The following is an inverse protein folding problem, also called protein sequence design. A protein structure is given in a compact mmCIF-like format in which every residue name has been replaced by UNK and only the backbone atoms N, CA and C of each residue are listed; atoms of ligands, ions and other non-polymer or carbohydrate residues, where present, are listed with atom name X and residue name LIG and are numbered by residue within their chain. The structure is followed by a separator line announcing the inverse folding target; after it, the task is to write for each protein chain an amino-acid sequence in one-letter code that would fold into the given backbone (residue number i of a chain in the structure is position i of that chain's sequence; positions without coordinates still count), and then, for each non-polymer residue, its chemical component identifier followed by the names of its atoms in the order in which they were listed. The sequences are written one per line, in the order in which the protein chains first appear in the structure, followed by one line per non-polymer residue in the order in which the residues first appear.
data_IF_239312123860
#
_entry.id   IF_239312123860
#
_cell.length_a   1.000
_cell.length_b   1.000
_cell.length_c   1.000
_cell.angle_alpha   90.00
_cell.angle_beta   90.00
_cell.angle_gamma   90.00
#
_symmetry.space_group_name_H-M   'P 1'
#
loop_
_entity.id
_entity.type
_entity.pdbx_description
1 polymer ?
#
# COMPACT_ATOMS: atom_id res chain seq x y z
N UNK A 1 -31.17 11.90 2.95
CA UNK A 1 -30.25 11.50 2.75
C UNK A 1 -29.40 12.91 3.43
N UNK A 2 -28.49 12.74 4.24
CA UNK A 2 -27.37 13.55 5.20
C UNK A 2 -26.61 14.30 3.67
N UNK A 3 -26.41 15.55 3.61
CA UNK A 3 -25.16 16.22 2.99
C UNK A 3 -24.29 15.96 4.32
N UNK A 4 -23.21 15.27 3.89
CA UNK A 4 -21.82 15.38 4.53
C UNK A 4 -21.01 13.85 4.58
N UNK A 5 -22.00 13.06 4.45
CA UNK A 5 -21.55 11.70 4.75
C UNK A 5 -21.40 11.13 3.32
N UNK A 6 -19.99 11.22 2.96
CA UNK A 6 -19.40 10.40 1.75
C UNK A 6 -20.03 8.69 2.30
N UNK A 7 -20.54 8.43 0.90
CA UNK A 7 -21.09 7.31 0.33
C UNK A 7 -19.92 6.65 1.05
N UNK A 8 -20.14 5.24 1.58
CA UNK A 8 -19.24 4.43 2.27
C UNK A 8 -19.43 2.85 1.57
N UNK A 9 -18.05 3.23 -0.07
CA UNK A 9 -18.46 1.63 -0.42
C UNK A 9 -17.72 0.95 0.35
N UNK A 10 -18.34 -0.22 0.04
CA UNK A 10 -18.11 -1.15 0.91
C UNK A 10 -16.30 -1.53 0.27
N UNK A 11 -15.45 -1.16 1.38
CA UNK A 11 -14.07 -1.80 1.21
C UNK A 11 -14.02 -2.99 1.89
N UNK A 12 -14.02 -4.04 1.66
CA UNK A 12 -13.58 -5.47 2.20
C UNK A 12 -12.45 -5.72 3.01
N UNK A 13 -11.23 -4.71 2.01
CA UNK A 13 -9.86 -4.42 3.01
C UNK A 13 -10.16 -4.16 4.34
N UNK A 14 -11.39 -3.10 4.47
CA UNK A 14 -11.05 -2.13 5.63
C UNK A 14 -11.35 -3.11 6.99
N UNK A 15 -11.90 -4.50 6.89
CA UNK A 15 -12.25 -5.00 7.96
C UNK A 15 -10.92 -5.74 7.80
N UNK A 16 -9.98 -6.12 7.29
CA UNK A 16 -8.75 -6.38 7.19
C UNK A 16 -7.89 -5.83 8.12
N UNK A 17 -7.96 -4.33 7.83
CA UNK A 17 -7.31 -3.61 8.37
C UNK A 17 -7.72 -3.21 9.59
N UNK A 18 -8.89 -2.53 10.08
CA UNK A 18 -9.20 -2.43 11.32
C UNK A 18 -9.16 -3.96 12.28
N UNK A 19 -8.61 -4.68 11.76
CA UNK A 19 -8.48 -5.78 12.87
C UNK A 19 -7.12 -6.14 12.80
N UNK A 20 -6.06 -5.43 12.38
CA UNK A 20 -4.73 -5.51 12.47
C UNK A 20 -4.23 -4.45 13.46
N UNK A 21 -3.25 -4.44 14.42
CA UNK A 21 -2.84 -3.22 15.77
C UNK A 21 -2.08 -2.27 14.60
N UNK A 22 -3.03 -1.01 15.41
CA UNK A 22 -2.44 0.52 14.76
C UNK A 22 -0.75 0.88 14.82
N UNK A 23 -0.37 1.17 14.36
CA UNK A 23 0.66 2.14 14.91
C UNK A 23 0.18 3.74 15.16
N UNK A 24 0.24 3.55 17.01
CA UNK A 24 0.27 4.97 17.45
C UNK A 24 1.01 5.71 17.02
N UNK A 25 0.97 7.15 16.24
CA UNK A 25 1.96 8.45 16.69
C UNK A 25 1.64 9.73 17.45
N UNK A 26 2.72 9.94 18.03
CA UNK A 26 2.73 10.96 18.87
C UNK A 26 3.24 12.40 17.54
N UNK A 27 2.35 13.29 17.51
CA UNK A 27 2.75 14.14 16.36
C UNK A 27 2.86 15.56 16.70
N UNK A 28 4.07 16.00 16.59
CA UNK A 28 4.37 17.39 16.44
C UNK A 28 4.21 18.34 15.36
N UNK A 29 3.74 19.09 15.22
CA UNK A 29 3.72 19.60 13.80
C UNK A 29 4.09 21.32 13.69
N UNK A 30 4.43 22.03 13.27
CA UNK A 30 5.19 23.54 13.29
C UNK A 30 4.24 23.60 11.65
N UNK A 31 2.91 24.24 12.06
CA UNK A 31 2.30 25.34 10.53
C UNK A 31 2.97 25.94 10.05
N UNK A 32 2.39 26.02 8.60
CA UNK A 32 3.26 27.54 8.10
C UNK A 32 3.40 29.15 8.65
N UNK A 33 2.22 29.07 9.55
CA UNK A 33 2.15 30.50 10.26
C UNK A 33 3.21 30.82 11.89
N UNK A 34 3.74 29.57 11.52
CA UNK A 34 5.14 29.02 13.26
C UNK A 34 4.20 28.69 14.24
N UNK A 35 2.98 28.69 14.71
CA UNK A 35 2.62 28.19 15.80
C UNK A 35 2.65 25.98 15.38
N UNK A 36 2.46 25.85 16.68
CA UNK A 36 2.66 24.15 16.61
C UNK A 36 1.25 23.42 16.76
N UNK A 37 0.96 22.38 16.83
CA UNK A 37 0.16 21.57 16.90
C UNK A 37 0.84 20.30 17.42
N UNK A 38 -0.13 19.77 18.75
CA UNK A 38 0.21 18.47 19.26
C UNK A 38 -0.68 17.54 19.30
N UNK A 39 -0.68 16.30 18.85
CA UNK A 39 -2.12 15.51 18.50
C UNK A 39 -1.18 13.51 18.82
N UNK A 40 -2.41 13.07 18.83
CA UNK A 40 -2.02 11.86 18.94
C UNK A 40 -2.76 11.18 17.78
N UNK A 41 -2.78 10.24 16.88
CA UNK A 41 -2.92 9.42 15.69
C UNK A 41 -2.97 8.55 15.92
N UNK A 42 -3.62 7.33 14.65
CA UNK A 42 -3.41 6.05 14.31
C UNK A 42 -3.42 5.79 13.51
N UNK A 43 -2.06 4.93 12.72
CA UNK A 43 -2.57 4.45 11.57
C UNK A 43 -2.05 3.22 11.09
N UNK A 44 -2.35 2.81 9.65
CA UNK A 44 -2.34 1.34 9.06
C UNK A 44 -0.32 0.70 9.85
N UNK A 45 -0.45 -0.48 10.25
CA UNK A 45 1.16 -1.00 10.15
C UNK A 45 1.76 -0.87 8.61
N UNK A 46 2.58 -1.13 8.31
CA UNK A 46 2.98 -1.32 6.68
C UNK A 46 2.74 -1.88 6.02
N UNK A 47 2.63 -3.01 6.21
CA UNK A 47 1.74 -4.39 5.51
C UNK A 47 0.23 -4.18 5.00
N UNK A 48 -0.34 -3.53 6.17
CA UNK A 48 -1.91 -3.46 6.36
C UNK A 48 -1.91 -1.80 4.83
N UNK A 49 -1.29 -1.29 5.18
CA UNK A 49 -1.06 0.25 3.70
C UNK A 49 -0.77 -0.49 2.62
N UNK A 50 -0.28 -0.98 2.71
CA UNK A 50 0.36 -1.99 1.15
C UNK A 50 -1.12 -2.73 0.83
N UNK A 51 -1.41 -3.56 1.68
CA UNK A 51 -3.02 -4.56 1.25
C UNK A 51 -4.07 -3.66 0.77
N UNK A 52 -3.98 -2.21 2.00
CA UNK A 52 -5.06 -1.53 1.37
C UNK A 52 -4.63 -0.68 -0.03
N UNK A 53 -3.74 -0.36 -0.42
CA UNK A 53 -3.47 0.41 -1.29
C UNK A 53 -3.70 -0.44 -2.89
N UNK A 54 -2.95 -1.81 -2.53
CA UNK A 54 -2.66 -2.66 -3.63
C UNK A 54 -4.46 -3.35 -3.95
N UNK A 55 -5.15 -2.91 -2.90
CA UNK A 55 -6.63 -3.64 -3.43
C UNK A 55 -7.23 -2.15 -3.93
N UNK A 56 -7.29 -1.08 -3.24
CA UNK A 56 -8.19 0.38 -3.64
C UNK A 56 -7.83 0.63 -4.80
N UNK A 57 -6.14 0.22 -5.50
CA UNK A 57 -5.75 0.64 -7.03
C UNK A 57 -6.26 -0.61 -7.78
N UNK A 58 -6.61 -1.38 -7.62
CA UNK A 58 -7.42 -2.78 -8.01
C UNK A 58 -8.32 -2.68 -8.74
N UNK A 59 -9.31 -1.73 -7.65
CA UNK A 59 -10.68 -1.46 -7.51
C UNK A 59 -10.79 -0.03 -8.35
N UNK A 60 -9.92 0.56 -8.99
CA UNK A 60 -9.77 1.89 -9.58
C UNK A 60 -9.13 0.98 -10.81
N UNK A 61 -9.12 -0.18 -11.27
CA UNK A 61 -8.46 -0.66 -12.80
C UNK A 61 -7.31 -0.56 -12.53
N UNK A 62 -6.40 -0.01 -11.74
CA UNK A 62 -4.65 -0.30 -12.22
C UNK A 62 -4.39 0.99 -12.85
N UNK A 63 -5.76 2.16 -12.77
CA UNK A 63 -5.54 3.11 -14.18
C UNK A 63 -4.67 4.25 -12.91
N UNK A 64 -3.96 4.45 -11.74
CA UNK A 64 -3.39 5.52 -10.93
C UNK A 64 -2.37 5.16 -11.18
N UNK A 65 -1.10 6.30 -11.49
CA UNK A 65 0.26 6.55 -11.34
C UNK A 65 0.20 6.68 -10.25
N UNK A 66 -0.22 7.49 -9.53
CA UNK A 66 -0.06 7.64 -7.90
C UNK A 66 -0.14 6.71 -7.12
N UNK A 67 -1.15 5.54 -7.19
CA UNK A 67 -1.38 4.69 -6.50
C UNK A 67 -0.40 3.44 -6.41
N UNK A 68 0.70 3.40 -8.06
CA UNK A 68 1.79 2.82 -8.34
C UNK A 68 2.91 3.84 -7.32
N UNK A 69 3.25 4.72 -7.65
CA UNK A 69 4.26 5.35 -6.52
C UNK A 69 3.65 5.16 -5.55
N UNK A 70 2.82 5.58 -4.32
CA UNK A 70 2.77 5.39 -3.39
C UNK A 70 2.97 3.70 -2.75
N UNK A 71 2.83 2.98 -3.85
CA UNK A 71 2.88 0.97 -3.54
C UNK A 71 4.58 0.95 -3.87
N UNK A 72 5.37 1.41 -4.39
CA UNK A 72 6.71 1.54 -4.14
C UNK A 72 7.21 2.12 -3.71
N UNK A 73 6.82 3.36 -2.80
CA UNK A 73 7.46 3.52 -1.65
C UNK A 73 7.62 3.38 -0.37
N UNK A 74 6.30 2.37 -0.18
CA UNK A 74 6.25 1.63 0.62
C UNK A 74 6.93 0.13 0.47
N UNK A 75 6.99 -0.44 -0.56
CA UNK A 75 8.05 -1.33 -0.60
C UNK A 75 9.22 -1.00 -0.71
N UNK A 76 9.87 0.19 -0.50
CA UNK A 76 11.28 1.05 -0.11
C UNK A 76 11.06 1.00 1.16
N UNK A 77 9.84 1.64 2.06
CA UNK A 77 10.16 1.48 3.24
C UNK A 77 10.10 0.34 3.80
N UNK A 78 10.02 -0.84 3.17
CA UNK A 78 9.58 -2.44 3.60
C UNK A 78 11.52 -2.56 3.50
N UNK A 79 12.27 -2.29 2.45
CA UNK A 79 13.53 -3.19 2.15
C UNK A 79 14.39 -2.15 3.12
N UNK A 80 14.06 -0.84 3.26
CA UNK A 80 14.92 0.07 4.37
C UNK A 80 15.08 -0.35 5.81
N UNK A 81 13.55 -0.88 6.04
CA UNK A 81 13.54 -1.22 7.99
C UNK A 81 12.58 -3.08 7.83
N UNK A 82 13.79 -3.68 7.61
CA UNK A 82 13.26 -5.02 7.95
C UNK A 82 12.82 -5.97 8.75
N UNK A 83 12.74 -5.16 10.36
CA UNK A 83 12.58 -5.53 11.11
C UNK A 83 11.13 -5.37 11.32
N UNK A 84 10.56 -5.00 10.67
CA UNK A 84 8.88 -4.06 10.73
C UNK A 84 8.20 -5.68 10.50
N UNK A 85 6.96 -5.71 11.09
CA UNK A 85 6.25 -6.85 10.87
C UNK A 85 5.74 -6.84 9.51
N UNK A 86 6.01 -8.43 8.88
CA UNK A 86 5.47 -8.35 7.62
C UNK A 86 5.33 -9.88 7.58
N UNK A 87 4.03 -10.38 7.49
CA UNK A 87 3.39 -11.40 6.90
C UNK A 87 2.84 -11.84 5.37
N UNK A 88 3.23 -10.84 4.53
CA UNK A 88 3.17 -10.72 3.19
C UNK A 88 4.64 -11.88 2.68
N UNK A 89 5.24 -11.94 3.03
CA UNK A 89 6.68 -12.92 2.86
C UNK A 89 6.49 -14.64 3.72
N UNK A 90 5.50 -14.76 4.46
CA UNK A 90 4.97 -16.29 4.43
C UNK A 90 4.28 -17.13 3.72
N UNK A 91 5.01 -18.15 3.69
CA UNK A 91 4.31 -19.47 3.08
C UNK A 91 2.87 -19.78 3.19
N UNK A 92 2.23 -19.89 2.09
CA UNK A 92 0.85 -20.04 2.21
C UNK A 92 -0.57 -19.06 2.33
N UNK A 93 0.15 -17.92 1.90
CA UNK A 93 -0.57 -16.58 1.91
C UNK A 93 -2.47 -17.11 1.94
N UNK A 94 -3.27 -16.47 2.68
CA UNK A 94 -4.78 -16.69 2.74
C UNK A 94 -5.55 -15.50 2.94
N UNK A 95 -6.51 -15.53 2.52
CA UNK A 95 -7.46 -14.03 2.55
C UNK A 95 -6.65 -13.11 1.45
N UNK A 96 -7.11 -11.46 2.02
CA UNK A 96 -6.04 -10.12 1.50
C UNK A 96 -5.01 -10.71 1.11
N UNK A 97 -4.27 -10.74 1.97
CA UNK A 97 -2.85 -11.25 1.98
C UNK A 97 -2.27 -11.92 1.04
N UNK A 98 -3.04 -13.26 0.35
CA UNK A 98 -3.18 -14.05 -0.99
C UNK A 98 -3.65 -13.23 -2.10
N UNK A 99 -4.56 -12.11 -2.15
CA UNK A 99 -4.84 -11.27 -3.08
C UNK A 99 -3.99 -10.71 -3.04
N UNK A 100 -3.45 -9.96 -2.13
CA UNK A 100 -2.75 -8.49 -2.22
C UNK A 100 -1.13 -9.51 -3.26
N UNK A 101 -0.81 -10.65 -3.02
CA UNK A 101 0.16 -10.98 -3.59
C UNK A 101 -0.08 -11.35 -4.92
N UNK A 102 -1.34 -12.14 -5.39
CA UNK A 102 -1.84 -11.94 -6.84
C UNK A 102 -1.75 -10.80 -7.20
N UNK A 103 -2.73 -9.62 -6.99
CA UNK A 103 -2.21 -8.33 -7.79
C UNK A 103 -0.85 -7.92 -7.79
N UNK A 104 -0.10 -7.76 -6.46
CA UNK A 104 1.22 -7.11 -6.99
C UNK A 104 2.00 -8.11 -8.14
N UNK A 105 2.06 -9.76 -7.80
CA UNK A 105 2.83 -10.34 -8.60
C UNK A 105 2.34 -9.63 -10.64
N UNK A 106 1.38 -9.70 -10.61
CA UNK A 106 0.40 -9.58 -11.88
C UNK A 106 1.01 -8.37 -12.19
N UNK A 107 1.30 -7.17 -11.09
CA UNK A 107 2.03 -5.41 -11.55
C UNK A 107 3.51 -5.93 -11.70
N UNK A 108 4.10 -6.42 -11.27
CA UNK A 108 5.49 -6.91 -11.27
C UNK A 108 5.48 -7.20 -12.63
N UNK A 109 4.56 -8.63 -13.56
CA UNK A 109 5.00 -9.05 -14.57
C UNK A 109 4.32 -8.11 -15.62
N UNK A 110 3.39 -7.19 -15.30
CA UNK A 110 3.37 -6.03 -16.36
C UNK A 110 4.53 -4.75 -16.00
N UNK A 111 4.87 -4.52 -15.25
CA UNK A 111 6.07 -3.87 -15.42
C UNK A 111 7.18 -4.14 -16.43
N UNK A 112 7.36 -5.50 -15.86
CA UNK A 112 8.55 -6.14 -16.93
C UNK A 112 8.40 -6.20 -18.33
N UNK A 113 7.18 -6.19 -18.69
CA UNK A 113 7.01 -5.75 -20.29
C UNK A 113 7.09 -4.61 -21.07
N UNK A 114 7.69 -4.84 -22.33
CA UNK A 114 7.69 -3.73 -23.10
C UNK A 114 6.25 -3.17 -23.40
N UNK A 115 5.44 -3.60 -23.56
CA UNK A 115 3.83 -3.17 -24.15
C UNK A 115 2.89 -3.41 -23.15
N UNK A 116 2.97 -3.00 -22.41
CA UNK A 116 2.27 -2.86 -21.02
C UNK A 116 1.71 -1.57 -20.93
N UNK A 117 0.28 -1.15 -21.05
CA UNK A 117 0.16 0.22 -20.91
C UNK A 117 0.08 0.40 -19.37
N UNK A 118 0.32 0.22 -18.23
CA UNK A 118 0.04 0.04 -16.85
C UNK A 118 0.55 1.92 -16.94
N UNK A 119 -0.08 2.70 -16.40
CA UNK A 119 0.71 4.04 -16.00
C UNK A 119 1.42 4.11 -14.96
N UNK A 120 2.70 3.86 -15.40
CA UNK A 120 4.00 4.17 -14.28
C UNK A 120 4.41 5.75 -14.74
N UNK A 121 4.39 6.26 -13.35
CA UNK A 121 5.28 7.32 -13.09
C UNK A 121 6.64 7.47 -13.41
N UNK A 122 7.14 8.57 -14.17
CA UNK A 122 8.26 9.01 -15.01
C UNK A 122 9.54 8.45 -14.21
N UNK A 123 9.43 8.82 -12.97
CA UNK A 123 10.25 8.72 -12.09
C UNK A 123 10.54 7.51 -11.11
N UNK A 124 9.80 6.67 -11.52
CA UNK A 124 9.36 5.44 -10.88
C UNK A 124 10.52 3.96 -11.49
N UNK A 125 11.63 3.50 -10.97
CA UNK A 125 12.19 2.58 -11.54
C UNK A 125 11.48 1.05 -11.52
N UNK A 126 11.31 0.87 -13.26
CA UNK A 126 10.19 -0.63 -13.15
C UNK A 126 10.97 -1.96 -12.65
N UNK A 127 12.64 -1.50 -12.97
CA UNK A 127 12.91 -3.23 -12.06
C UNK A 127 12.82 -3.02 -10.74
N UNK A 128 13.34 -1.99 -10.09
CA UNK A 128 13.13 -1.85 -8.58
C UNK A 128 12.20 -2.52 -8.34
N UNK A 129 10.74 -1.90 -9.03
CA UNK A 129 9.68 -2.05 -8.20
C UNK A 129 9.43 -3.70 -8.58
N UNK A 130 9.71 -4.35 -9.76
CA UNK A 130 9.29 -5.75 -9.78
C UNK A 130 10.14 -6.49 -8.97
N UNK A 131 11.56 -6.17 -8.48
CA UNK A 131 12.23 -7.32 -8.21
C UNK A 131 11.74 -6.70 -6.21
N UNK A 132 11.93 -5.88 -5.62
CA UNK A 132 10.96 -5.37 -4.52
C UNK A 132 9.73 -6.03 -4.28
N UNK A 133 9.00 -6.68 -4.86
CA UNK A 133 7.96 -7.39 -4.59
C UNK A 133 8.26 -8.72 -5.04
N UNK A 134 9.17 -8.90 -5.86
CA UNK A 134 9.48 -10.76 -5.75
C UNK A 134 10.21 -11.16 -4.32
N UNK A 135 10.66 -9.84 -3.90
CA UNK A 135 11.75 -10.17 -2.90
C UNK A 135 10.97 -10.25 -1.17
N UNK A 136 9.88 -9.42 -1.48
CA UNK A 136 9.33 -9.06 -0.03
C UNK A 136 7.83 -9.90 -0.17
N UNK A 137 7.53 -10.38 -1.16
CA UNK A 137 5.77 -10.64 -1.60
C UNK A 137 6.32 -12.01 -1.70
N UNK A 138 5.76 -13.91 -1.25
CA UNK A 138 5.73 -14.55 -1.46
C UNK A 138 4.79 -14.59 -2.79
N UNK A 139 5.27 -15.73 -3.40
CA UNK A 139 4.22 -16.16 -4.54
C UNK A 139 3.12 -16.69 -3.99
N UNK A 140 2.07 -16.19 -4.75
CA UNK A 140 0.59 -16.37 -4.63
C UNK A 140 0.16 -18.32 -5.10
#
# INVERSE_FOLDING_TARGET
MRPGVGQVDTLPELGFALDQPPLDLEVFATLFDGSTIEYRTRIPGLETAVVLKAHSWRARGLRSDRDLADLHSLMEIREEHPHTAWGLSSPGLIGFRKDTARILHEVAGKLTKRTSNLPVPYDLDRVRMAALIARHISRP
#
